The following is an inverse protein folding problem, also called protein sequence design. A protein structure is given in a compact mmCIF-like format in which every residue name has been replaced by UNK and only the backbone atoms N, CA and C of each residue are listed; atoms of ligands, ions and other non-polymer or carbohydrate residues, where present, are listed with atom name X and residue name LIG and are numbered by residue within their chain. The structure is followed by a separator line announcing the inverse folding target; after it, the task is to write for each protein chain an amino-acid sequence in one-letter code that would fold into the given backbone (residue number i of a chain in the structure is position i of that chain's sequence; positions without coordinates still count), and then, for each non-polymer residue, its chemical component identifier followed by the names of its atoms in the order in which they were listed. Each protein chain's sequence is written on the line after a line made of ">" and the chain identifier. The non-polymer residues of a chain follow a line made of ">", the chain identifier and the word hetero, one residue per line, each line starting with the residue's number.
data_IF_204156250678
#
_entry.id   IF_204156250678
#
_cell.length_a   1.000
_cell.length_b   1.000
_cell.length_c   1.000
_cell.angle_alpha   90.00
_cell.angle_beta   90.00
_cell.angle_gamma   90.00
#
_symmetry.space_group_name_H-M   'P 1'
#
loop_
_entity.id
_entity.type
_entity.pdbx_description
1 polymer ?
#
# COMPACT_ATOMS: atom_id res chain seq x y z
N UNK A 1 -26.18 -10.33 -9.29
CA UNK A 1 -25.14 -11.73 -8.85
C UNK A 1 -24.49 -10.51 -7.68
N UNK A 2 -24.71 -11.75 -6.25
CA UNK A 2 -23.67 -11.21 -5.44
C UNK A 2 -22.35 -11.21 -5.57
N UNK A 3 -22.05 -10.12 -5.16
CA UNK A 3 -20.35 -10.90 -5.16
C UNK A 3 -19.61 -11.67 -4.56
N UNK A 4 -18.84 -12.72 -5.18
CA UNK A 4 -18.86 -13.72 -4.98
C UNK A 4 -17.64 -13.64 -3.26
N UNK A 5 -17.80 -14.65 -2.49
CA UNK A 5 -16.82 -14.40 -1.31
C UNK A 5 -15.15 -14.37 -1.95
N UNK A 6 -14.92 -14.82 -2.98
CA UNK A 6 -13.44 -14.12 -3.38
C UNK A 6 -13.43 -12.52 -3.92
N UNK A 7 -14.42 -12.65 -4.47
CA UNK A 7 -14.39 -10.69 -4.68
C UNK A 7 -13.85 -9.95 -3.60
N UNK A 8 -14.58 -9.73 -2.48
CA UNK A 8 -14.67 -9.26 -1.32
C UNK A 8 -13.09 -9.26 -0.64
N UNK A 9 -12.30 -10.63 -0.46
CA UNK A 9 -11.35 -10.89 -0.01
C UNK A 9 -10.34 -10.48 -1.08
N UNK A 10 -10.50 -10.19 -2.01
CA UNK A 10 -9.66 -9.45 -3.29
C UNK A 10 -9.79 -8.09 -2.65
N UNK A 11 -10.82 -7.60 -2.91
CA UNK A 11 -10.85 -6.22 -2.58
C UNK A 11 -9.70 -6.05 -1.16
N UNK A 12 -10.32 -6.35 -0.24
CA UNK A 12 -9.76 -6.37 1.11
C UNK A 12 -8.17 -6.46 0.64
N UNK A 13 -7.97 -7.56 0.16
CA UNK A 13 -6.08 -7.99 0.40
C UNK A 13 -5.48 -6.84 -0.33
N UNK A 14 -5.99 -5.71 -1.26
CA UNK A 14 -5.33 -5.13 -2.42
C UNK A 14 -6.02 -3.74 -1.22
N UNK A 15 -6.83 -3.53 -0.27
CA UNK A 15 -6.54 -2.03 0.56
C UNK A 15 -5.33 -2.77 1.71
N UNK A 16 -5.41 -3.89 2.18
CA UNK A 16 -4.39 -3.79 3.05
C UNK A 16 -2.94 -4.09 2.70
N UNK A 17 -2.74 -4.74 1.19
CA UNK A 17 -1.22 -3.96 0.61
C UNK A 17 -1.18 -2.31 0.80
N UNK A 18 -2.05 -1.52 0.46
CA UNK A 18 -2.23 -0.05 -0.04
C UNK A 18 -1.80 0.09 1.93
N UNK A 19 -2.40 -0.29 2.73
CA UNK A 19 -2.07 0.33 4.17
C UNK A 19 -0.89 -0.29 4.60
N UNK A 20 0.17 -1.28 3.80
CA UNK A 20 1.05 -2.21 4.78
C UNK A 20 2.40 -0.89 4.05
N UNK A 21 2.20 -0.52 2.77
CA UNK A 21 2.63 0.55 1.78
C UNK A 21 2.91 1.92 2.76
N UNK A 22 1.80 2.07 3.08
CA UNK A 22 1.80 3.23 4.10
C UNK A 22 2.71 3.14 5.49
N UNK A 23 2.24 2.00 5.84
CA UNK A 23 2.96 1.77 7.56
C UNK A 23 4.47 1.91 7.25
N UNK A 24 5.01 0.90 6.07
CA UNK A 24 5.94 0.91 5.76
C UNK A 24 6.89 2.31 5.30
N UNK A 25 6.03 3.20 4.93
CA UNK A 25 6.63 4.45 4.55
C UNK A 25 7.01 5.03 5.53
N UNK A 26 6.10 5.06 6.88
CA UNK A 26 6.21 5.99 7.43
C UNK A 26 7.34 5.43 8.48
N UNK A 27 7.36 4.13 8.81
CA UNK A 27 8.35 3.41 9.50
C UNK A 27 9.62 4.38 9.24
N UNK A 28 9.74 4.01 7.69
CA UNK A 28 11.15 4.36 7.24
C UNK A 28 11.34 5.40 7.55
N UNK A 29 10.82 6.69 7.45
CA UNK A 29 11.02 7.96 7.88
C UNK A 29 11.39 8.41 9.24
N UNK A 30 10.52 7.41 9.80
CA UNK A 30 10.90 7.66 11.64
C UNK A 30 12.01 6.93 12.22
N UNK A 31 12.51 6.38 10.94
CA UNK A 31 14.31 5.75 11.16
C UNK A 31 15.21 6.25 10.44
N UNK A 32 14.72 7.16 9.54
CA UNK A 32 15.67 7.89 8.59
C UNK A 32 16.29 9.14 9.45
N UNK A 33 14.51 9.42 10.29
CA UNK A 33 15.07 10.13 11.24
C UNK A 33 15.86 9.97 12.39
N UNK A 34 16.56 9.01 12.90
CA UNK A 34 17.25 8.72 13.40
C UNK A 34 18.41 8.14 13.34
N UNK A 35 18.92 8.46 12.10
CA UNK A 35 20.18 8.14 11.31
C UNK A 35 20.60 7.03 10.21
N UNK A 36 19.18 6.15 10.42
CA UNK A 36 18.82 4.79 9.51
C UNK A 36 19.47 5.47 8.03
N UNK A 37 19.70 4.41 6.99
CA UNK A 37 19.68 4.97 5.60
C UNK A 37 19.01 3.69 4.65
N UNK A 38 18.11 3.87 4.55
CA UNK A 38 17.33 3.23 3.29
C UNK A 38 17.29 3.22 2.17
N UNK A 39 18.39 4.48 1.45
CA UNK A 39 18.10 4.56 0.19
C UNK A 39 16.07 5.36 -0.46
N UNK A 40 16.11 4.68 -1.43
CA UNK A 40 15.05 4.51 -2.10
C UNK A 40 13.82 3.93 -1.17
N UNK A 41 13.86 3.20 -0.47
CA UNK A 41 13.04 2.17 0.56
C UNK A 41 11.93 3.24 0.06
N UNK A 42 11.46 4.38 1.03
CA UNK A 42 10.62 5.06 0.98
C UNK A 42 10.18 5.55 -0.12
N UNK A 43 10.64 6.00 -1.07
CA UNK A 43 10.35 6.44 -2.36
C UNK A 43 9.37 4.78 -3.09
N UNK A 44 9.84 3.86 -3.29
CA UNK A 44 9.40 2.61 -3.26
C UNK A 44 7.75 2.39 -2.76
N UNK A 45 7.93 2.41 -1.59
CA UNK A 45 6.63 2.05 -0.99
C UNK A 45 5.46 2.96 -1.44
N UNK A 46 6.15 4.79 -1.53
CA UNK A 46 5.23 5.30 -2.14
C UNK A 46 4.51 5.63 -2.96
N UNK A 47 5.36 5.49 -4.37
CA UNK A 47 4.98 4.53 -5.88
C UNK A 47 4.05 3.65 -5.87
N UNK A 48 4.52 2.60 -4.85
CA UNK A 48 3.35 1.57 -4.54
C UNK A 48 2.48 1.71 -4.58
N UNK A 49 1.99 2.51 -3.33
CA UNK A 49 0.89 3.19 -2.62
C UNK A 49 -0.06 3.88 -3.64
N UNK A 50 0.55 5.14 -4.52
CA UNK A 50 -0.14 5.01 -5.52
C UNK A 50 -0.91 4.17 -6.99
N UNK A 51 0.30 3.29 -7.63
CA UNK A 51 0.14 2.46 -8.01
C UNK A 51 -1.01 1.14 -7.73
N UNK A 52 -0.94 1.24 -6.74
CA UNK A 52 -2.00 0.36 -6.17
C UNK A 52 -3.34 1.07 -5.66
N UNK A 53 -3.58 2.22 -5.30
CA UNK A 53 -4.42 2.85 -5.20
C UNK A 53 -5.37 3.34 -6.48
N UNK A 54 -4.72 3.36 -7.08
CA UNK A 54 -4.95 3.69 -8.87
C UNK A 54 -5.80 2.22 -9.46
N UNK A 55 -5.64 0.88 -9.28
CA UNK A 55 -6.20 0.02 -9.37
C UNK A 55 -6.78 -0.60 -8.21
N UNK A 56 -7.50 -0.04 -6.86
CA UNK A 56 -8.35 0.32 -6.17
C UNK A 56 -9.72 0.52 -6.50
N UNK A 57 -9.55 2.19 -7.41
CA UNK A 57 -10.43 2.65 -8.12
C UNK A 57 -10.95 2.37 -9.15
N UNK A 58 -9.99 1.45 -10.42
CA UNK A 58 -10.24 1.25 -11.28
C UNK A 58 -11.43 0.03 -11.09
N UNK A 59 -11.03 -0.88 -10.11
CA UNK A 59 -11.50 -2.30 -10.23
C UNK A 59 -12.80 -1.93 -8.83
N UNK A 60 -13.29 -1.34 -7.59
CA UNK A 60 -13.88 -0.89 -6.57
C UNK A 60 -14.71 -0.10 -6.47
N UNK A 61 -14.44 0.92 -7.07
CA UNK A 61 -14.72 2.71 -7.29
C UNK A 61 -15.34 3.62 -8.31
#
# INVERSE_FOLDING_TARGET
>A
PSLSKIDILEEKILIYKILQNALWYLWTLAKESRGDFFGNYKCKRLERIFSLYSEYKENYI
#
